data_IF_662856363846
#
_entry.id   IF_662856363846
#
_cell.length_a   1.000
_cell.length_b   1.000
_cell.length_c   1.000
_cell.angle_alpha   90.00
_cell.angle_beta   90.00
_cell.angle_gamma   90.00
#
_symmetry.space_group_name_H-M   'P 1'
#
loop_
_entity.id
_entity.type
_entity.pdbx_description
1 polymer ?
#
# COMPACT_ATOMS: atom_id res chain seq x y z
N UNK A 1 -15.11 6.27 2.88
CA UNK A 1 -13.50 6.39 2.90
C UNK A 1 -13.23 4.94 3.27
N UNK A 2 -12.58 3.88 2.39
CA UNK A 2 -11.91 2.65 2.44
C UNK A 2 -10.40 2.78 2.13
N UNK A 3 -9.71 2.09 2.92
CA UNK A 3 -8.02 2.10 2.65
C UNK A 3 -7.76 0.39 3.09
N UNK A 4 -7.44 -0.17 1.99
CA UNK A 4 -7.17 -1.48 1.94
C UNK A 4 -5.95 -2.20 1.16
N UNK A 5 -5.67 -3.56 1.57
CA UNK A 5 -4.66 -4.17 0.61
C UNK A 5 -5.88 -4.67 -0.16
N UNK A 6 -5.26 -4.86 -1.56
CA UNK A 6 -5.94 -5.95 -2.63
C UNK A 6 -4.73 -6.79 -3.35
N UNK A 7 -4.98 -7.64 -3.39
CA UNK A 7 -4.59 -8.25 -4.60
C UNK A 7 -4.30 -8.34 -5.65
N UNK A 8 -3.11 -8.52 -6.01
CA UNK A 8 -2.95 -8.43 -7.82
C UNK A 8 -1.83 -9.64 -8.01
N UNK A 9 -1.36 -9.78 -9.32
CA UNK A 9 -0.73 -10.59 -10.27
C UNK A 9 0.58 -10.91 -9.41
N UNK A 10 1.51 -9.79 -8.52
CA UNK A 10 2.81 -9.72 -8.51
C UNK A 10 2.44 -9.53 -6.91
N UNK A 11 1.55 -9.23 -6.12
CA UNK A 11 1.82 -8.92 -5.04
C UNK A 11 0.51 -8.20 -4.16
N UNK A 12 0.49 -7.02 -3.54
CA UNK A 12 -0.57 -6.33 -2.99
C UNK A 12 -0.36 -5.13 -3.27
N UNK A 13 -1.72 -4.32 -3.34
CA UNK A 13 -1.72 -2.58 -3.33
C UNK A 13 -2.09 -1.90 -2.59
N UNK A 14 -2.11 -1.12 -1.87
CA UNK A 14 -2.89 -0.44 -0.88
C UNK A 14 -3.66 0.43 -1.32
N UNK A 15 -4.81 0.52 -1.13
CA UNK A 15 -5.83 1.34 -2.31
C UNK A 15 -6.41 2.13 -1.12
N UNK A 16 -6.56 3.33 -1.71
CA UNK A 16 -7.40 4.31 -0.95
C UNK A 16 -9.17 4.70 -1.80
N UNK A 17 -10.08 4.09 -1.35
CA UNK A 17 -11.21 4.33 -2.28
C UNK A 17 -12.78 5.46 -1.49
N UNK A 18 -12.83 6.12 -2.45
CA UNK A 18 -14.34 6.63 -1.47
C UNK A 18 -15.25 6.44 -2.61
N UNK A 19 -15.31 4.99 -3.44
CA UNK A 19 -16.32 4.29 -3.83
C UNK A 19 -16.86 4.36 -5.16
N UNK A 20 -16.19 6.21 -5.58
CA UNK A 20 -15.93 6.17 -7.07
C UNK A 20 -14.65 6.19 -7.51
N UNK A 21 -13.86 6.73 -6.47
CA UNK A 21 -12.25 6.98 -7.36
C UNK A 21 -11.25 6.42 -6.24
N UNK A 22 -10.66 5.26 -7.08
CA UNK A 22 -9.41 4.12 -6.49
C UNK A 22 -7.73 4.97 -6.41
N UNK A 23 -7.09 5.26 -5.70
CA UNK A 23 -5.67 5.44 -5.57
C UNK A 23 -5.03 4.26 -4.93
N UNK A 24 -3.98 4.22 -5.52
CA UNK A 24 -2.74 3.45 -4.97
C UNK A 24 -2.20 4.09 -4.63
N UNK A 25 -1.44 4.00 -2.99
CA UNK A 25 -0.94 4.65 -2.61
C UNK A 25 0.57 3.80 -1.64
N UNK A 26 0.50 2.69 -2.04
CA UNK A 26 1.34 1.99 -2.25
C UNK A 26 1.39 0.50 -2.33
N UNK A 27 2.18 0.15 -2.23
CA UNK A 27 2.46 -1.72 -2.92
C UNK A 27 3.43 -2.38 -2.25
N UNK A 28 3.56 -3.62 -2.96
CA UNK A 28 4.58 -4.94 -2.64
C UNK A 28 3.96 -5.14 -3.50
N UNK A 29 5.66 -5.95 -4.37
CA UNK A 29 6.01 -6.82 -5.30
C UNK A 29 6.60 -8.06 -4.96
N UNK A 30 6.32 -9.05 -5.11
CA UNK A 30 7.50 -10.14 -5.09
C UNK A 30 8.35 -10.50 -6.17
N UNK A 31 9.60 -10.48 -5.46
CA UNK A 31 10.29 -10.58 -6.87
C UNK A 31 11.65 -11.99 -6.49
N UNK A 32 12.43 -12.36 -7.55
CA UNK A 32 13.00 -13.25 -7.18
C UNK A 32 14.10 -13.23 -5.98
N UNK A 33 14.61 -12.05 -5.39
CA UNK A 33 15.27 -11.73 -4.12
C UNK A 33 14.74 -11.37 -2.91
N UNK A 34 13.02 -11.44 -3.28
CA UNK A 34 12.18 -10.82 -1.87
C UNK A 34 11.39 -10.08 -2.46
N UNK A 35 11.21 -8.82 -1.48
CA UNK A 35 9.90 -8.26 -1.41
C UNK A 35 10.48 -6.67 -1.70
N UNK A 36 9.58 -6.51 -3.21
CA UNK A 36 9.78 -4.75 -3.00
C UNK A 36 8.47 -3.80 -2.64
N UNK A 37 9.14 -2.86 -1.67
CA UNK A 37 7.45 -2.23 -0.90
C UNK A 37 7.96 -0.96 -1.63
N UNK A 38 6.96 0.15 -1.84
CA UNK A 38 6.80 1.33 -2.01
C UNK A 38 5.52 2.21 -0.83
N UNK A 39 5.33 3.21 -0.90
CA UNK A 39 4.85 4.36 -0.51
C UNK A 39 5.01 5.63 -1.01
N UNK A 40 3.80 6.39 -1.27
CA UNK A 40 3.59 7.74 -1.97
C UNK A 40 3.79 8.32 -0.75
N UNK A 41 5.11 9.62 -0.60
CA UNK A 41 4.78 10.70 0.53
C UNK A 41 5.14 11.88 0.38
N UNK A 42 5.16 12.58 1.00
CA UNK A 42 4.25 13.95 0.68
C UNK A 42 5.85 14.67 0.04
N UNK A 43 6.23 15.00 -0.87
CA UNK A 43 7.24 16.44 -1.23
C UNK A 43 8.07 15.46 -1.89
N UNK A 44 7.93 13.66 -1.99
CA UNK A 44 9.07 13.46 -2.92
C UNK A 44 8.28 12.10 -3.84
N UNK A 45 8.22 12.49 -5.21
CA UNK A 45 8.14 11.45 -6.16
C UNK A 45 9.11 10.28 -6.32
N UNK A 46 9.34 9.63 -6.94
CA UNK A 46 8.04 8.87 -6.81
C UNK A 46 7.65 7.84 -5.30
N UNK A 47 8.12 8.77 -4.25
CA UNK A 47 7.71 7.91 -2.72
C UNK A 47 8.79 7.06 -2.36
N UNK A 48 8.47 6.34 -1.32
CA UNK A 48 9.29 5.98 -0.40
C UNK A 48 9.56 4.55 -1.17
N UNK A 49 10.66 3.93 -0.90
CA UNK A 49 10.97 2.45 -1.85
C UNK A 49 11.78 1.92 -0.87
N UNK A 50 11.40 0.67 -1.39
CA UNK A 50 12.95 -0.57 -0.55
C UNK A 50 12.97 -1.55 -1.05
N UNK A 51 13.75 -2.26 -1.09
CA UNK A 51 13.75 -4.13 -1.85
C UNK A 51 14.39 -4.26 -1.11
N UNK A 52 14.04 -5.84 -1.43
CA UNK A 52 14.75 -7.33 -0.69
C UNK A 52 14.31 -7.22 0.49
N UNK A 53 13.05 -6.92 0.82
CA UNK A 53 12.48 -7.15 2.30
C UNK A 53 12.05 -8.96 2.05
N UNK A 54 12.24 -9.53 3.68
CA UNK A 54 12.31 -10.60 3.46
C UNK A 54 10.87 -11.87 3.93
N UNK A 55 9.98 -10.66 3.93
CA UNK A 55 8.34 -10.90 4.03
C UNK A 55 7.81 -10.32 3.65
N UNK A 56 6.33 -10.21 3.46
CA UNK A 56 5.58 -10.02 3.11
C UNK A 56 4.72 -9.45 4.15
N UNK A 57 4.78 -9.53 5.29
CA UNK A 57 4.38 -8.78 6.55
C UNK A 57 5.46 -7.51 6.80
N UNK A 58 6.66 -8.00 6.54
CA UNK A 58 7.61 -6.36 6.91
C UNK A 58 7.39 -5.66 5.46
N UNK A 59 7.14 -6.02 4.44
CA UNK A 59 6.71 -4.80 3.41
C UNK A 59 5.78 -4.48 3.31
N UNK A 60 4.54 -4.82 3.92
CA UNK A 60 3.56 -4.26 3.69
C UNK A 60 3.10 -3.39 5.51
N UNK A 61 4.41 -3.78 6.65
CA UNK A 61 5.17 -2.74 7.52
C UNK A 61 5.52 -1.63 7.34
N UNK A 62 6.63 -1.29 6.02
CA UNK A 62 7.25 -0.78 5.76
C UNK A 62 6.33 0.61 5.50
N UNK A 63 5.39 -0.07 4.55
CA UNK A 63 4.29 1.20 3.18
C UNK A 63 3.63 1.74 5.08
N UNK A 64 3.32 0.54 5.53
CA UNK A 64 1.69 1.32 6.62
C UNK A 64 2.72 2.39 7.40
N UNK A 65 4.02 1.83 7.90
CA UNK A 65 4.60 2.95 8.66
C UNK A 65 5.07 4.41 8.21
N UNK A 66 4.86 4.93 6.61
CA UNK A 66 4.60 6.11 5.88
C UNK A 66 3.37 7.17 6.06
N UNK A 67 2.36 5.57 6.40
CA UNK A 67 1.17 5.97 6.35
C UNK A 67 0.95 7.34 5.30
N UNK A 68 1.09 6.58 4.07
CA UNK A 68 0.67 7.28 2.81
C UNK A 68 -0.85 8.01 2.34
N UNK A 69 -1.59 7.27 3.13
CA UNK A 69 -2.82 8.16 3.41
C UNK A 69 -3.16 9.44 4.06
N UNK A 70 -2.34 9.73 4.14
CA UNK A 70 -2.26 11.14 5.20
C UNK A 70 -2.02 12.57 4.47
N UNK A 71 -1.31 11.87 3.04
CA UNK A 71 -1.12 12.48 1.98
C UNK A 71 -2.44 13.28 1.27
N UNK A 72 -3.75 12.49 1.77
CA UNK A 72 -5.16 12.90 1.20
C UNK A 72 -5.55 13.65 2.49
N UNK A 73 -4.88 14.23 2.99
CA UNK A 73 -6.26 15.05 4.44
C UNK A 73 -7.41 14.75 4.66
N UNK A 74 -7.22 12.93 5.06
CA UNK A 74 -8.56 12.35 5.05
C UNK A 74 -9.51 11.79 6.22
N UNK A 75 -8.70 13.05 7.53
CA UNK A 75 -9.55 13.32 8.64
C UNK A 75 -8.78 12.04 9.37
N UNK A 76 -9.29 11.91 10.46
CA UNK A 76 -9.28 10.75 11.37
C UNK A 76 -9.88 9.69 11.46
N UNK A 77 -9.16 8.34 11.76
CA UNK A 77 -9.64 7.52 12.18
C UNK A 77 -9.95 6.26 11.01
N UNK A 78 -8.99 6.64 9.85
CA UNK A 78 -8.59 6.11 8.93
C UNK A 78 -8.02 5.16 9.40
N UNK A 79 -8.40 3.56 9.10
CA UNK A 79 -7.58 2.33 9.78
C UNK A 79 -7.52 1.23 8.34
N UNK A 80 -6.12 0.81 7.65
CA UNK A 80 -6.25 0.02 7.51
C UNK A 80 -7.02 -0.99 7.21
N UNK A 81 -8.11 -1.79 6.51
CA UNK A 81 -8.60 -3.29 6.99
C UNK A 81 -6.86 -4.48 7.31
N UNK A 82 -7.47 -5.16 8.37
CA UNK A 82 -6.05 -5.98 8.59
C UNK A 82 -6.23 -7.22 7.41
N UNK A 83 -6.81 -7.46 6.46
CA UNK A 83 -7.45 -8.68 5.46
C UNK A 83 -7.26 -7.89 4.05
N UNK A 84 -6.37 -8.80 3.48
CA UNK A 84 -6.29 -8.59 2.22
C UNK A 84 -7.07 -8.95 1.34
N UNK A 85 -7.43 -8.08 0.12
CA UNK A 85 -8.67 -8.09 -0.78
C UNK A 85 -8.19 -9.27 -1.39
N UNK A 86 -9.19 -10.07 -2.45
CA UNK A 86 -8.84 -10.75 -3.11
C UNK A 86 -9.72 -9.80 -4.15
N UNK A 87 -8.40 -9.95 -5.45
CA UNK A 87 -9.15 -9.05 -6.64
C UNK A 87 -9.86 -10.23 -7.45
N UNK A 88 -11.46 -9.58 -7.42
CA UNK A 88 -12.38 -10.11 -8.60
C UNK A 88 -12.48 -10.22 -9.75
N UNK A 89 -12.24 -10.97 -10.64
CA UNK A 89 -11.78 -10.59 -12.00
C UNK A 89 -13.34 -11.14 -12.76
#
# INVERSE_FOLDING_TARGET
>A
MQLFWEKWAKGIKLILSDGENREEIGGVRETKNGFEAWAKTFGYDPGRAIKWLDSLDHAREFVESFQPWDLYDLGRGLVVEPEVRETSN
#
